data_IF_260903796020
#
_entry.id   IF_260903796020
#
_cell.length_a   1.000
_cell.length_b   1.000
_cell.length_c   1.000
_cell.angle_alpha   90.00
_cell.angle_beta   90.00
_cell.angle_gamma   90.00
#
_symmetry.space_group_name_H-M   'P 1'
#
loop_
_entity.id
_entity.type
_entity.pdbx_description
1 polymer ?
#
# COMPACT_ATOMS: atom_id res chain seq x y z
N UNK A 1 -37.87 44.73 -14.46
CA UNK A 1 -39.02 44.10 -15.28
C UNK A 1 -38.91 42.71 -15.41
N UNK A 2 -40.00 42.23 -14.60
CA UNK A 2 -41.12 41.40 -15.54
C UNK A 2 -40.73 40.60 -16.52
N UNK A 3 -41.07 39.01 -16.14
CA UNK A 3 -42.31 38.35 -15.74
C UNK A 3 -42.04 36.89 -15.53
N UNK A 4 -42.68 35.81 -14.76
CA UNK A 4 -44.19 36.04 -14.04
C UNK A 4 -44.57 34.11 -14.56
N UNK A 5 -44.51 33.46 -13.43
CA UNK A 5 -45.68 32.36 -13.63
C UNK A 5 -45.90 31.21 -14.34
N UNK A 6 -46.20 29.91 -13.82
CA UNK A 6 -47.28 29.26 -13.56
C UNK A 6 -47.07 28.03 -13.09
N UNK A 7 -47.52 27.49 -11.86
CA UNK A 7 -47.88 26.22 -11.42
C UNK A 7 -48.73 25.26 -12.75
N UNK A 8 -48.95 24.08 -12.06
CA UNK A 8 -49.78 23.18 -12.42
C UNK A 8 -50.06 22.17 -12.25
N UNK A 9 -50.82 21.66 -10.95
CA UNK A 9 -51.13 20.11 -10.62
C UNK A 9 -52.06 19.15 -11.26
N UNK A 10 -51.72 17.76 -11.38
CA UNK A 10 -53.02 17.06 -10.65
C UNK A 10 -52.26 15.47 -11.36
N UNK A 11 -52.40 14.82 -10.22
CA UNK A 11 -53.05 13.52 -10.05
C UNK A 11 -54.18 12.72 -11.07
N UNK A 12 -53.55 11.45 -11.21
CA UNK A 12 -54.28 10.59 -11.56
C UNK A 12 -54.17 9.31 -10.76
N UNK A 13 -55.11 8.93 -9.83
CA UNK A 13 -54.48 7.12 -9.09
C UNK A 13 -55.40 6.14 -10.39
N UNK A 14 -55.13 5.37 -10.64
CA UNK A 14 -56.36 4.33 -11.07
C UNK A 14 -55.57 3.08 -10.48
N UNK A 15 -56.43 2.04 -9.44
CA UNK A 15 -56.23 0.93 -8.95
C UNK A 15 -56.69 0.00 -9.97
N UNK A 16 -56.18 -1.17 -10.31
CA UNK A 16 -56.73 -2.46 -11.03
C UNK A 16 -56.07 -3.83 -10.38
N UNK A 17 -57.02 -4.33 -9.67
CA UNK A 17 -57.21 -5.58 -8.71
C UNK A 17 -57.66 -6.18 -9.77
N UNK A 18 -56.76 -7.68 -9.60
CA UNK A 18 -57.31 -9.02 -9.83
C UNK A 18 -57.53 -9.61 -11.15
N UNK A 19 -56.73 -10.83 -11.29
CA UNK A 19 -56.84 -11.92 -11.78
C UNK A 19 -56.28 -13.17 -10.85
N UNK A 20 -56.93 -14.26 -10.48
CA UNK A 20 -56.42 -15.32 -10.17
C UNK A 20 -55.94 -16.11 -11.08
N UNK A 21 -54.89 -17.03 -11.21
CA UNK A 21 -54.34 -17.87 -11.60
C UNK A 21 -53.66 -18.67 -10.63
N UNK A 22 -54.51 -19.96 -10.05
CA UNK A 22 -53.60 -21.23 -9.80
C UNK A 22 -53.29 -22.49 -10.94
N UNK A 23 -51.88 -22.43 -10.39
CA UNK A 23 -51.36 -23.78 -11.37
C UNK A 23 -49.94 -24.27 -10.80
N UNK A 24 -50.42 -24.99 -9.90
CA UNK A 24 -49.88 -26.67 -10.18
C UNK A 24 -48.30 -26.16 -9.12
N UNK A 25 -48.28 -27.32 -8.94
CA UNK A 25 -46.73 -28.12 -8.09
C UNK A 25 -45.55 -27.98 -9.01
N UNK A 26 -44.83 -27.82 -8.86
CA UNK A 26 -43.41 -27.46 -9.33
C UNK A 26 -42.52 -27.69 -8.29
N UNK A 27 -42.20 -28.19 -7.59
CA UNK A 27 -41.14 -28.28 -6.81
C UNK A 27 -39.92 -28.26 -7.25
N UNK A 28 -39.18 -27.44 -7.74
CA UNK A 28 -38.02 -26.36 -7.74
C UNK A 28 -37.19 -26.71 -6.51
N UNK A 29 -36.23 -27.48 -6.33
CA UNK A 29 -35.42 -27.96 -5.60
C UNK A 29 -35.26 -26.30 -4.77
N UNK A 30 -35.25 -25.61 -3.85
CA UNK A 30 -34.28 -24.49 -3.75
C UNK A 30 -33.02 -24.78 -4.09
N UNK A 31 -32.45 -23.95 -4.99
CA UNK A 31 -30.97 -23.62 -4.96
C UNK A 31 -30.07 -23.59 -3.94
N UNK A 32 -29.22 -24.90 -3.75
CA UNK A 32 -28.56 -24.40 -2.32
C UNK A 32 -28.05 -23.27 -2.09
N UNK A 33 -28.41 -22.52 -1.20
CA UNK A 33 -27.60 -21.62 -0.28
C UNK A 33 -26.41 -21.53 -0.61
N UNK A 34 -26.15 -20.26 -1.43
CA UNK A 34 -24.69 -20.25 -2.28
C UNK A 34 -23.85 -19.82 -0.56
N UNK A 35 -22.70 -20.77 -0.25
CA UNK A 35 -22.01 -20.96 0.76
C UNK A 35 -21.42 -19.62 1.19
N UNK A 36 -22.09 -18.52 2.13
CA UNK A 36 -22.13 -17.62 2.59
C UNK A 36 -20.42 -16.76 2.14
N UNK A 37 -21.28 -15.83 1.10
CA UNK A 37 -20.51 -14.84 0.73
C UNK A 37 -19.92 -14.05 2.14
N UNK A 38 -18.44 -14.26 1.47
CA UNK A 38 -17.69 -13.81 3.01
C UNK A 38 -17.78 -12.08 2.77
N UNK A 39 -18.09 -11.42 3.94
CA UNK A 39 -18.13 -9.95 3.97
C UNK A 39 -18.66 -9.02 2.46
N UNK A 40 -19.56 -8.17 2.69
CA UNK A 40 -19.83 -7.02 1.28
C UNK A 40 -18.06 -6.02 1.74
N UNK A 41 -17.66 -5.92 2.83
CA UNK A 41 -16.62 -5.06 3.27
C UNK A 41 -15.23 -4.50 2.22
N UNK A 42 -15.16 -3.89 1.14
CA UNK A 42 -14.45 -3.49 0.69
C UNK A 42 -12.93 -3.20 1.50
N UNK A 43 -11.89 -3.70 0.99
CA UNK A 43 -10.59 -4.07 1.54
C UNK A 43 -9.83 -3.43 0.67
N UNK A 44 -8.66 -2.85 1.19
CA UNK A 44 -8.11 -2.25 0.52
C UNK A 44 -6.99 -3.41 -0.59
N UNK A 45 -6.29 -2.67 -1.47
CA UNK A 45 -5.42 -3.77 -2.26
C UNK A 45 -4.32 -4.29 -1.71
N UNK A 46 -3.80 -4.94 -1.64
CA UNK A 46 -2.11 -5.63 -1.06
C UNK A 46 -1.17 -5.16 -2.22
N UNK A 47 -0.26 -4.72 -2.47
CA UNK A 47 0.66 -4.54 -3.09
C UNK A 47 1.92 -5.42 -3.27
N UNK A 48 2.37 -6.18 -4.23
CA UNK A 48 3.73 -7.18 -3.62
C UNK A 48 4.45 -6.95 -4.28
N UNK A 49 4.13 -6.25 -5.60
CA UNK A 49 5.63 -5.68 -6.47
C UNK A 49 5.55 -5.10 -7.18
N UNK A 50 6.76 -4.12 -7.18
CA UNK A 50 7.01 -2.81 -8.11
C UNK A 50 8.23 -2.81 -8.91
N UNK A 51 8.04 -3.15 -9.64
CA UNK A 51 9.56 -2.87 -10.48
C UNK A 51 9.15 -1.58 -11.72
N UNK A 52 10.35 -1.27 -12.26
CA UNK A 52 11.02 -0.59 -13.46
C UNK A 52 10.66 -1.37 -14.76
N UNK A 53 10.01 -1.00 -15.64
CA UNK A 53 9.64 -1.60 -17.22
C UNK A 53 10.07 -0.51 -18.03
N UNK A 54 11.12 -0.16 -18.82
CA UNK A 54 11.37 1.23 -19.40
C UNK A 54 10.57 2.39 -18.94
N UNK A 55 10.25 2.95 -19.74
CA UNK A 55 9.69 4.55 -19.43
C UNK A 55 7.99 4.02 -18.18
N UNK A 56 7.66 2.70 -17.70
CA UNK A 56 6.69 2.57 -17.16
C UNK A 56 7.16 1.78 -15.48
N UNK A 57 6.54 1.99 -14.60
CA UNK A 57 6.38 0.92 -13.58
C UNK A 57 5.37 -0.32 -13.65
N UNK A 58 5.50 -1.68 -13.33
CA UNK A 58 4.98 -2.51 -12.99
C UNK A 58 4.62 -2.47 -11.65
N UNK A 59 3.20 -2.58 -11.40
CA UNK A 59 3.02 -2.75 -10.04
C UNK A 59 1.50 -4.04 -9.86
N UNK A 60 2.35 -4.75 -9.30
CA UNK A 60 1.25 -5.85 -9.12
C UNK A 60 0.74 -6.08 -7.38
N UNK A 61 -0.15 -6.30 -7.76
CA UNK A 61 -0.63 -7.32 -6.30
C UNK A 61 -2.26 -8.24 -6.37
N UNK A 62 -2.76 -8.02 -4.80
CA UNK A 62 -4.16 -8.90 -4.72
C UNK A 62 -5.07 -7.47 -3.92
N UNK A 63 -5.80 -8.07 -4.85
CA UNK A 63 -7.44 -7.12 -4.38
C UNK A 63 -8.79 -8.51 -4.08
N UNK A 64 -9.87 -7.93 -3.73
CA UNK A 64 -11.26 -8.89 -4.52
C UNK A 64 -10.89 -9.28 -5.49
N UNK A 65 -11.71 -10.38 -5.69
CA UNK A 65 -11.84 -10.87 -7.55
C UNK A 65 -12.83 -9.78 -7.92
N UNK A 66 -12.51 -9.49 -9.09
CA UNK A 66 -12.73 -8.35 -10.32
C UNK A 66 -13.15 -7.04 -9.39
N UNK A 67 -12.30 -6.80 -8.40
CA UNK A 67 -11.92 -5.34 -7.93
C UNK A 67 -11.66 -4.46 -8.52
N UNK A 68 -11.95 -3.03 -8.61
CA UNK A 68 -11.47 -2.27 -9.23
C UNK A 68 -10.16 -1.55 -8.39
N UNK A 69 -9.20 -1.81 -8.95
CA UNK A 69 -7.78 -1.01 -7.86
C UNK A 69 -7.41 0.32 -8.41
N UNK A 70 -7.15 1.09 -7.81
CA UNK A 70 -6.81 2.40 -8.11
C UNK A 70 -5.55 2.62 -7.61
N UNK A 71 -4.26 3.38 -8.16
CA UNK A 71 -3.28 4.03 -7.70
C UNK A 71 -3.70 5.28 -7.74
N UNK A 72 -3.67 6.56 -6.68
CA UNK A 72 -4.12 7.58 -6.38
C UNK A 72 -2.56 8.49 -6.02
N UNK A 73 -2.56 9.28 -6.81
CA UNK A 73 -1.79 10.46 -6.45
C UNK A 73 -2.27 11.32 -5.74
N UNK A 74 -1.04 12.30 -4.78
CA UNK A 74 -1.64 13.02 -3.85
C UNK A 74 -2.08 14.60 -4.79
N UNK A 75 -1.57 14.74 -5.98
CA UNK A 75 -2.29 15.57 -6.97
C UNK A 75 -3.68 15.35 -7.30
N UNK A 76 -3.93 14.00 -6.93
CA UNK A 76 -5.39 13.99 -7.79
C UNK A 76 -5.29 12.99 -8.55
N UNK A 77 -4.00 12.82 -9.69
CA UNK A 77 -4.01 11.78 -10.67
C UNK A 77 -3.96 9.98 -10.19
N UNK A 78 -4.83 9.89 -10.89
CA UNK A 78 -5.30 8.65 -10.81
C UNK A 78 -5.11 7.31 -12.63
N UNK A 79 -4.65 6.17 -11.80
CA UNK A 79 -4.38 5.34 -12.97
C UNK A 79 -5.03 3.88 -11.93
N UNK A 80 -6.14 3.27 -12.85
CA UNK A 80 -6.76 2.25 -12.24
C UNK A 80 -7.16 0.55 -13.28
N UNK A 81 -7.17 -0.56 -12.84
CA UNK A 81 -7.09 -1.43 -13.49
C UNK A 81 -8.34 -2.37 -12.61
N UNK A 82 -8.76 -3.30 -13.23
CA UNK A 82 -9.22 -4.32 -12.36
C UNK A 82 -8.62 -5.98 -12.34
N UNK A 83 -8.66 -6.04 -11.26
CA UNK A 83 -8.53 -7.44 -10.92
C UNK A 83 -9.28 -9.01 -11.38
N UNK A 84 -8.38 -9.58 -11.56
CA UNK A 84 -8.57 -10.76 -12.17
C UNK A 84 -9.95 -11.32 -11.54
N UNK A 85 -10.62 -12.90 -12.17
CA UNK A 85 -11.53 -13.39 -10.64
C UNK A 85 -10.82 -14.12 -9.77
N UNK A 86 -9.25 -14.31 -9.82
CA UNK A 86 -8.34 -14.73 -8.46
C UNK A 86 -8.11 -13.50 -7.60
N UNK A 87 -8.75 -12.49 -8.04
CA UNK A 87 -8.02 -11.28 -7.02
C UNK A 87 -6.78 -10.49 -7.43
N UNK A 88 -5.69 -10.99 -8.72
CA UNK A 88 -4.60 -10.30 -9.03
C UNK A 88 -4.64 -9.56 -10.40
N UNK A 89 -3.92 -8.12 -9.77
CA UNK A 89 -4.36 -7.42 -10.87
C UNK A 89 -2.72 -6.52 -10.99
N UNK A 90 -2.50 -6.26 -11.99
CA UNK A 90 -1.42 -5.70 -12.91
C UNK A 90 -1.43 -4.15 -13.06
N UNK A 91 -1.03 -3.28 -13.14
CA UNK A 91 -1.08 -1.74 -13.52
C UNK A 91 0.45 -1.20 -14.32
N UNK A 92 0.26 -0.26 -14.76
CA UNK A 92 1.14 0.49 -15.18
C UNK A 92 1.39 2.06 -15.08
N UNK A 93 2.24 2.05 -14.31
CA UNK A 93 2.34 3.95 -14.21
C UNK A 93 3.26 4.27 -14.85
N UNK A 94 3.51 5.58 -15.29
CA UNK A 94 4.16 6.01 -16.19
C UNK A 94 5.58 6.45 -15.00
N UNK A 95 6.35 6.01 -15.53
CA UNK A 95 7.77 6.82 -14.96
C UNK A 95 7.83 8.37 -14.86
N UNK A 96 8.24 9.11 -14.35
CA UNK A 96 8.41 10.72 -14.21
C UNK A 96 9.95 10.80 -13.47
N UNK A 97 10.26 12.11 -14.34
CA UNK A 97 11.11 12.69 -13.39
C UNK A 97 11.70 12.42 -11.76
N UNK A 98 10.37 12.86 -11.15
CA UNK A 98 10.25 13.64 -9.78
C UNK A 98 9.83 11.86 -8.67
N UNK A 99 9.86 12.65 -7.57
CA UNK A 99 9.48 11.37 -6.59
C UNK A 99 7.79 11.34 -6.89
N UNK A 100 7.52 9.96 -6.43
CA UNK A 100 5.77 9.85 -7.38
C UNK A 100 5.23 9.40 -5.86
N UNK A 101 4.57 9.74 -5.34
CA UNK A 101 3.39 8.90 -4.19
C UNK A 101 1.93 8.67 -4.51
N UNK A 102 1.86 7.50 -4.56
CA UNK A 102 0.63 6.42 -5.22
C UNK A 102 -0.14 5.69 -3.51
N UNK A 103 -1.55 6.31 -3.86
CA UNK A 103 -2.06 5.63 -2.62
C UNK A 103 -3.17 4.57 -3.11
N UNK A 104 -2.73 3.18 -2.83
CA UNK A 104 -3.29 1.87 -3.36
C UNK A 104 -4.48 2.32 -2.90
N UNK A 105 -6.18 1.91 -3.32
CA UNK A 105 -7.07 2.06 -2.99
C UNK A 105 -8.30 1.13 -3.78
N UNK A 106 -9.06 -0.02 -3.19
CA UNK A 106 -10.20 -0.76 -4.34
C UNK A 106 -11.61 0.47 -4.20
N UNK A 107 -12.08 0.51 -5.37
CA UNK A 107 -13.25 1.30 -5.77
C UNK A 107 -14.39 0.67 -5.76
N UNK A 108 -15.35 0.21 -5.14
CA UNK A 108 -16.81 -0.39 -5.36
C UNK A 108 -18.15 0.65 -5.10
N UNK A 109 -18.06 1.34 -6.78
CA UNK A 109 -19.53 2.28 -6.69
C UNK A 109 -19.27 3.13 -6.25
N UNK A 110 -19.51 4.03 -4.92
CA UNK A 110 -19.26 4.91 -4.41
C UNK A 110 -18.47 4.66 -3.28
N UNK A 111 -17.95 3.67 -2.79
CA UNK A 111 -17.09 3.42 -1.69
C UNK A 111 -15.87 2.76 -2.09
N UNK A 112 -14.72 3.68 -1.28
CA UNK A 112 -13.39 3.03 -1.63
C UNK A 112 -12.71 2.67 0.00
N UNK A 113 -11.75 1.98 -0.63
CA UNK A 113 -10.92 1.10 0.66
C UNK A 113 -9.36 1.54 0.17
N UNK A 114 -9.06 2.78 1.11
CA UNK A 114 -7.80 3.20 0.56
C UNK A 114 -6.81 2.70 1.92
N UNK A 115 -5.96 2.06 0.91
CA UNK A 115 -4.66 1.50 2.05
C UNK A 115 -4.01 2.01 3.05
N UNK A 116 -3.66 1.80 4.11
CA UNK A 116 -2.83 2.44 5.03
C UNK A 116 -1.35 2.67 4.27
N UNK A 117 -0.67 1.65 3.26
CA UNK A 117 0.11 2.08 2.60
C UNK A 117 0.15 2.85 1.87
N UNK A 118 1.57 3.26 1.79
CA UNK A 118 2.15 4.55 0.37
C UNK A 118 2.77 4.21 -0.28
N UNK A 119 2.75 3.97 -1.51
CA UNK A 119 3.58 3.54 -2.78
C UNK A 119 4.51 4.84 -2.65
N UNK A 120 5.57 4.73 -2.61
CA UNK A 120 6.52 5.90 -2.99
C UNK A 120 7.71 4.83 -4.23
N UNK A 121 7.92 6.26 -5.18
CA UNK A 121 8.75 5.41 -6.05
C UNK A 121 9.33 6.89 -5.85
N UNK A 122 11.09 6.91 -5.23
CA UNK A 122 12.03 7.76 -5.73
C UNK A 122 12.71 7.85 -7.03
N UNK A 123 12.54 9.15 -7.17
CA UNK A 123 13.12 9.44 -8.94
C UNK A 123 12.27 8.82 -10.20
N UNK A 124 10.93 8.54 -10.47
CA UNK A 124 10.67 7.60 -10.63
C UNK A 124 10.56 6.14 -10.91
N UNK A 125 11.05 5.46 -10.03
CA UNK A 125 11.82 4.48 -9.61
C UNK A 125 13.03 3.62 -10.35
N UNK A 126 13.74 5.30 -10.66
CA UNK A 126 14.99 5.26 -10.62
C UNK A 126 15.79 5.09 -9.29
N UNK A 127 15.28 5.42 -8.75
CA UNK A 127 15.64 4.58 -7.20
C UNK A 127 15.02 4.06 -6.47
N UNK A 128 15.25 3.93 -4.73
CA UNK A 128 14.28 2.81 -4.14
C UNK A 128 12.98 2.47 -4.34
N UNK A 129 12.17 2.09 -4.61
CA UNK A 129 10.27 1.27 -4.62
C UNK A 129 10.09 0.89 -3.44
N UNK A 130 9.33 1.63 -2.62
CA UNK A 130 9.18 1.25 -1.22
C UNK A 130 7.32 1.39 -1.01
N UNK A 131 6.66 0.45 -0.40
CA UNK A 131 5.78 0.80 0.92
C UNK A 131 5.82 1.17 1.99
N UNK A 132 5.30 2.27 2.33
CA UNK A 132 5.75 2.76 3.71
C UNK A 132 3.90 2.92 4.29
N UNK A 133 4.50 2.87 5.63
CA UNK A 133 3.15 3.12 6.82
C UNK A 133 3.15 3.56 8.07
N UNK A 134 2.69 3.96 8.62
CA UNK A 134 2.68 4.37 10.37
C UNK A 134 2.94 3.38 10.81
N UNK A 135 3.85 3.20 11.73
CA UNK A 135 4.01 2.10 12.76
C UNK A 135 4.53 0.87 12.07
N UNK A 136 4.03 0.75 10.84
CA UNK A 136 4.98 -0.33 10.38
C UNK A 136 6.19 -0.61 9.51
N UNK A 137 6.75 -1.75 9.29
CA UNK A 137 8.29 -1.97 8.88
C UNK A 137 8.30 -1.86 7.23
N UNK A 138 9.06 -0.60 6.40
CA UNK A 138 9.16 -0.08 5.43
C UNK A 138 9.28 -1.44 4.55
N UNK A 139 8.81 -1.65 3.33
CA UNK A 139 8.71 -2.80 2.55
C UNK A 139 9.22 -2.24 1.08
N UNK A 140 10.55 -2.96 1.31
CA UNK A 140 11.00 -2.57 -0.30
C UNK A 140 11.05 -3.33 -1.19
N UNK A 141 10.50 -3.26 -2.44
CA UNK A 141 10.04 -3.96 -3.83
C UNK A 141 10.73 -3.86 -4.95
N UNK A 142 12.12 -2.98 -4.95
CA UNK A 142 12.93 -2.77 -5.85
C UNK A 142 13.92 -4.11 -6.26
N UNK A 143 13.37 -5.27 -5.73
CA UNK A 143 14.59 -6.34 -5.81
C UNK A 143 15.34 -6.83 -4.11
N UNK A 144 15.83 -7.61 -4.10
CA UNK A 144 16.66 -7.98 -2.87
C UNK A 144 18.33 -7.37 -2.75
N UNK A 145 18.28 -7.03 -1.23
CA UNK A 145 19.79 -6.90 -0.85
C UNK A 145 19.60 -7.63 0.44
N UNK A 146 20.98 -7.46 1.68
CA UNK A 146 21.53 -7.96 2.91
C UNK A 146 20.15 -7.23 3.97
N UNK A 147 19.76 -5.52 3.80
CA UNK A 147 18.78 -4.72 4.40
C UNK A 147 17.99 -4.24 3.42
N UNK A 148 16.65 -4.29 3.54
CA UNK A 148 15.87 -3.42 2.68
C UNK A 148 15.90 -2.03 3.23
N UNK A 149 15.17 -1.70 4.59
CA UNK A 149 15.49 -0.32 4.99
C UNK A 149 15.64 -0.20 6.76
N UNK A 150 15.80 0.83 7.00
CA UNK A 150 16.18 1.11 8.40
C UNK A 150 15.27 2.38 9.05
N UNK A 151 13.36 1.68 9.49
CA UNK A 151 12.98 2.61 10.26
C UNK A 151 12.96 2.75 11.50
N UNK A 152 12.47 4.28 11.93
CA UNK A 152 12.86 5.10 12.94
C UNK A 152 11.77 6.34 13.68
N UNK A 153 11.09 6.03 14.49
CA UNK A 153 10.68 7.01 15.00
C UNK A 153 11.13 8.68 15.94
N UNK A 154 12.59 8.25 16.70
CA UNK A 154 13.20 8.86 17.22
C UNK A 154 13.16 8.08 18.43
N UNK A 155 12.21 7.00 18.41
CA UNK A 155 12.37 6.17 20.00
C UNK A 155 12.57 5.04 20.37
N UNK A 156 12.38 4.18 19.08
CA UNK A 156 13.11 2.61 18.65
C UNK A 156 13.42 3.29 16.95
N UNK A 157 14.40 2.12 16.43
CA UNK A 157 14.72 1.62 15.67
C UNK A 157 14.23 0.31 14.98
N UNK A 158 13.77 -0.15 14.00
CA UNK A 158 13.02 -1.27 13.27
C UNK A 158 14.42 -1.66 12.01
N UNK A 159 15.02 -2.52 12.19
CA UNK A 159 15.68 -3.12 10.76
C UNK A 159 14.82 -4.20 10.20
N UNK A 160 14.96 -4.03 9.03
CA UNK A 160 14.12 -5.10 8.15
C UNK A 160 14.84 -5.29 6.83
N UNK A 161 14.88 -6.76 6.31
CA UNK A 161 15.46 -7.16 4.82
C UNK A 161 14.49 -8.45 4.22
N UNK A 162 15.71 -9.10 3.87
CA UNK A 162 14.81 -10.26 3.10
C UNK A 162 15.80 -11.64 3.49
N UNK A 163 15.57 -12.64 3.83
CA UNK A 163 16.51 -13.89 3.73
C UNK A 163 15.51 -15.36 3.22
N UNK A 164 16.33 -15.90 2.25
CA UNK A 164 15.69 -17.19 1.59
C UNK A 164 16.25 -18.38 2.70
N UNK A 165 17.18 -18.38 3.09
CA UNK A 165 17.76 -18.93 4.45
C UNK A 165 16.91 -18.40 6.19
N UNK A 166 17.98 -19.18 7.01
CA UNK A 166 17.89 -18.75 7.98
C UNK A 166 18.08 -17.31 8.30
N UNK A 167 17.51 -16.88 9.66
CA UNK A 167 17.37 -15.12 10.19
C UNK A 167 18.63 -14.87 10.05
N UNK A 168 19.15 -13.81 9.58
CA UNK A 168 20.50 -13.16 9.72
C UNK A 168 21.19 -13.02 10.84
N UNK A 169 22.06 -12.82 11.46
CA UNK A 169 22.30 -11.83 12.71
C UNK A 169 22.75 -10.51 12.15
N UNK A 170 21.91 -10.05 12.96
CA UNK A 170 21.71 -8.35 12.98
C UNK A 170 22.76 -8.10 14.28
N UNK A 171 23.57 -7.12 14.03
CA UNK A 171 23.55 -6.03 15.61
C UNK A 171 23.56 -4.24 15.31
N UNK A 172 22.67 -3.91 16.45
CA UNK A 172 22.77 -2.21 16.29
C UNK A 172 23.54 -1.66 16.71
N UNK A 173 24.28 -0.58 16.94
CA UNK A 173 25.65 -0.64 17.63
C UNK A 173 27.01 -1.52 18.36
N UNK A 174 26.59 -2.18 17.24
CA UNK A 174 27.43 -3.73 17.60
C UNK A 174 26.82 -4.64 19.05
N UNK A 175 25.74 -4.44 19.74
CA UNK A 175 24.77 -5.09 20.70
C UNK A 175 24.18 -6.23 19.16
N UNK A 176 23.37 -7.34 19.37
CA UNK A 176 22.69 -8.03 18.90
C UNK A 176 21.50 -7.79 19.46
N UNK A 177 20.75 -7.77 18.01
CA UNK A 177 19.36 -7.72 18.54
C UNK A 177 18.67 -8.76 17.59
N UNK A 178 17.09 -9.13 18.84
CA UNK A 178 16.52 -9.71 18.02
C UNK A 178 15.40 -10.44 16.79
N UNK A 179 16.19 -11.50 16.20
CA UNK A 179 15.08 -11.08 14.84
C UNK A 179 14.18 -11.97 14.76
N UNK A 180 13.05 -11.34 14.55
CA UNK A 180 11.44 -11.57 14.37
C UNK A 180 11.77 -12.16 12.30
N UNK A 181 11.11 -13.62 12.01
CA UNK A 181 10.88 -13.78 10.71
C UNK A 181 9.49 -13.47 10.50
N UNK A 182 9.29 -13.09 9.59
CA UNK A 182 7.65 -12.44 8.52
C UNK A 182 7.90 -13.84 7.20
N UNK A 183 6.44 -12.95 6.74
CA UNK A 183 6.64 -14.36 5.58
C UNK A 183 7.06 -13.69 4.40
N UNK A 184 6.88 -14.84 3.51
CA UNK A 184 7.88 -14.46 2.00
C UNK A 184 9.54 -14.31 2.40
N UNK A 185 9.58 -14.93 3.60
CA UNK A 185 11.81 -14.64 3.55
C UNK A 185 11.81 -13.36 4.48
N UNK A 186 10.82 -12.39 4.62
CA UNK A 186 11.29 -11.09 5.47
C UNK A 186 11.38 -11.45 6.67
N UNK A 187 12.37 -10.61 7.28
CA UNK A 187 12.42 -10.17 9.00
C UNK A 187 13.10 -8.94 8.94
N UNK A 188 12.50 -8.59 10.56
CA UNK A 188 12.71 -7.67 11.48
C UNK A 188 13.35 -7.76 12.50
N UNK A 189 14.39 -6.51 13.18
CA UNK A 189 14.96 -6.31 14.34
C UNK A 189 14.47 -5.26 15.01
N UNK A 190 14.92 -4.64 15.92
CA UNK A 190 13.94 -4.06 16.67
C UNK A 190 15.59 -3.27 17.81
N UNK A 191 15.39 -2.61 17.95
CA UNK A 191 16.57 -1.49 19.33
C UNK A 191 15.72 -0.42 19.53
N UNK A 192 15.60 -0.11 20.88
CA UNK A 192 15.87 1.02 21.39
C UNK A 192 16.86 2.15 21.10
N UNK A 193 16.37 3.80 21.29
CA UNK A 193 16.76 4.92 20.30
C UNK A 193 16.56 5.32 19.07
N UNK A 194 17.06 6.39 18.30
CA UNK A 194 16.53 6.72 16.86
C UNK A 194 17.52 7.31 16.49
N UNK A 195 18.57 7.49 16.97
CA UNK A 195 19.72 8.19 16.96
C UNK A 195 20.15 7.71 15.34
N UNK A 196 21.73 7.94 14.78
CA UNK A 196 22.16 7.48 14.17
C UNK A 196 22.93 6.39 14.47
N UNK A 197 23.16 5.23 13.85
CA UNK A 197 23.52 3.69 14.40
C UNK A 197 24.16 2.86 13.34
N UNK A 198 25.21 2.10 13.61
CA UNK A 198 25.84 1.31 12.90
C UNK A 198 25.16 -0.09 12.87
N UNK A 199 24.58 -0.69 11.52
CA UNK A 199 24.01 -1.85 11.23
C UNK A 199 24.55 -2.72 11.02
N UNK A 200 24.81 -3.91 11.51
CA UNK A 200 25.50 -5.37 10.95
C UNK A 200 25.16 -6.13 10.46
N UNK A 201 24.56 -6.34 9.25
CA UNK A 201 23.70 -7.98 9.27
C UNK A 201 24.72 -9.02 8.32
N UNK A 202 24.96 -10.12 8.64
CA UNK A 202 25.60 -11.04 8.69
C UNK A 202 26.87 -10.59 7.99
N UNK A 203 27.31 -9.73 8.84
CA UNK A 203 29.16 -9.20 8.57
C UNK A 203 29.36 -7.62 7.33
N UNK A 204 28.05 -7.34 7.08
CA UNK A 204 27.56 -6.37 5.95
C UNK A 204 26.99 -5.12 6.52
N UNK A 205 28.45 -4.09 7.00
CA UNK A 205 28.04 -2.92 7.89
C UNK A 205 27.39 -2.23 7.01
N UNK A 206 26.51 -0.89 7.58
CA UNK A 206 25.17 -0.15 7.01
C UNK A 206 25.89 1.02 8.06
N UNK A 207 25.32 2.32 7.82
CA UNK A 207 25.70 3.57 8.11
C UNK A 207 24.15 4.24 8.61
N UNK A 208 23.35 3.78 9.42
CA UNK A 208 22.19 4.96 9.52
C UNK A 208 22.51 6.03 9.77
N UNK A 209 21.88 7.12 8.89
CA UNK A 209 22.95 8.48 9.71
C UNK A 209 21.62 9.46 10.50
N UNK A 210 20.52 8.20 10.63
CA UNK A 210 19.78 8.92 12.01
C UNK A 210 18.61 9.73 11.10
N UNK A 211 17.58 10.55 12.09
CA UNK A 211 16.21 10.68 11.50
C UNK A 211 16.24 12.31 10.76
N UNK A 212 15.16 12.22 10.13
CA UNK A 212 15.08 13.67 8.94
C UNK A 212 14.75 14.91 9.84
N UNK A 213 14.88 15.82 9.05
CA UNK A 213 14.86 17.24 9.68
C UNK A 213 13.29 17.77 9.58
N UNK A 214 13.23 17.29 7.77
CA UNK A 214 12.30 17.29 6.78
C UNK A 214 10.80 16.29 7.47
N UNK A 215 9.58 16.70 7.15
CA UNK A 215 8.26 15.78 7.54
C UNK A 215 7.38 15.69 6.06
N UNK A 216 7.82 16.11 5.20
CA UNK A 216 6.92 16.19 4.20
C UNK A 216 6.84 15.33 2.62
N UNK A 217 7.14 13.73 3.18
CA UNK A 217 7.63 12.78 2.51
C UNK A 217 8.53 13.45 0.68
N UNK A 218 9.38 14.36 0.88
CA UNK A 218 10.57 14.65 0.43
C UNK A 218 11.44 13.72 0.72
N UNK A 219 12.06 12.31 -0.45
CA UNK A 219 13.44 11.72 -0.59
C UNK A 219 14.05 12.60 -0.36
N UNK A 220 15.15 12.57 0.32
CA UNK A 220 16.87 13.16 0.23
C UNK A 220 18.10 12.14 0.25
N UNK A 221 18.56 12.58 -0.10
CA UNK A 221 20.11 11.22 -0.47
C UNK A 221 20.82 11.58 1.57
N UNK A 222 21.29 10.80 1.80
CA UNK A 222 21.73 10.72 3.28
C UNK A 222 22.84 9.71 3.47
N UNK A 223 23.77 9.68 3.76
CA UNK A 223 25.18 8.53 3.68
C UNK A 223 24.77 7.96 1.78
N UNK A 224 25.09 6.81 1.97
CA UNK A 224 25.04 5.51 1.64
C UNK A 224 23.09 5.01 1.23
N UNK A 225 22.60 5.79 0.62
CA UNK A 225 21.14 5.82 0.63
C UNK A 225 20.28 7.15 0.56
N UNK A 226 18.96 6.91 0.63
CA UNK A 226 17.97 7.86 0.96
C UNK A 226 17.29 7.63 1.96
N UNK A 227 16.94 9.03 2.48
CA UNK A 227 15.96 9.36 3.89
C UNK A 227 14.79 9.91 3.02
N UNK A 228 13.44 9.37 3.76
CA UNK A 228 12.31 9.94 3.60
C UNK A 228 11.96 9.85 4.70
N UNK A 229 10.82 11.04 5.15
CA UNK A 229 10.29 11.21 6.68
C UNK A 229 8.97 11.81 6.52
N UNK A 230 8.10 11.37 7.24
CA UNK A 230 6.93 11.80 6.96
C UNK A 230 5.89 12.18 8.08
N UNK A 231 4.67 12.87 8.54
CA UNK A 231 3.86 13.21 9.63
C UNK A 231 3.30 11.63 9.85
N UNK A 232 3.47 11.38 11.11
CA UNK A 232 2.27 10.29 11.18
C UNK A 232 1.05 10.64 12.08
N UNK A 233 1.21 12.04 12.59
CA UNK A 233 -0.34 13.15 13.56
C UNK A 233 0.38 14.12 13.64
N UNK A 234 0.06 14.69 14.66
CA UNK A 234 -0.17 16.25 15.27
C UNK A 234 1.52 16.31 15.57
N UNK A 235 1.95 15.30 16.08
CA UNK A 235 3.59 15.51 16.55
C UNK A 235 4.68 14.57 16.23
N UNK A 236 3.56 12.86 15.89
CA UNK A 236 4.64 12.15 15.17
C UNK A 236 5.33 12.84 14.13
N UNK A 237 6.26 11.66 13.67
CA UNK A 237 7.31 11.69 12.49
C UNK A 237 8.08 9.91 12.65
N UNK A 238 7.76 10.00 11.01
CA UNK A 238 8.39 8.49 10.89
C UNK A 238 9.43 8.46 10.21
N UNK A 239 10.86 8.03 9.64
CA UNK A 239 12.05 8.38 9.20
C UNK A 239 11.96 6.82 8.69
N UNK A 240 12.16 6.45 7.50
CA UNK A 240 13.10 5.42 6.53
C UNK A 240 14.42 5.77 6.18
N UNK A 241 15.30 5.04 6.59
CA UNK A 241 16.69 5.42 5.28
C UNK A 241 16.66 4.23 4.98
N UNK A 242 17.14 4.31 2.97
CA UNK A 242 17.02 2.98 2.27
C UNK A 242 18.41 2.60 1.66
N UNK A 243 19.58 2.25 2.40
CA UNK A 243 20.32 1.85 1.99
C UNK A 243 20.50 1.82 0.72
N UNK A 244 21.19 2.28 -0.77
CA UNK A 244 21.52 2.04 -1.39
C UNK A 244 22.19 0.38 -1.35
N UNK A 245 21.69 0.17 -3.09
CA UNK A 245 22.23 -1.25 -3.04
C UNK A 245 23.70 -1.41 -4.01
N UNK A 246 24.71 -1.69 -3.53
CA UNK A 246 26.02 -2.19 -4.62
C UNK A 246 25.30 -2.65 -5.86
N UNK A 247 26.23 -2.33 -6.48
CA UNK A 247 25.77 -2.43 -8.65
C UNK A 247 25.81 -4.36 -8.50
#
# INVERSE_FOLDING_TARGET
>A
MKRRIIAMAAVSVTMVAALSACSRDGEGAPRAADAEATSPWVQPPHVQTARRDGAMILVQGRAGPDARVVLRGADGAAVAVGADATGRFELRVPAAPGDIRLTPEVQVGEDAAPSPETLVLIRGGAGPIVLVAAGEPTVRLDGQGALDAVDSDGSAVIVSGRSNGAPPVVLIDGERAEVMRGPGGRWRARAPGGGAATIDVDGTRFAFPGLGAQSDFTPVRAGEGWRLTWPTGPSGRQTVWLPDRGA
#
